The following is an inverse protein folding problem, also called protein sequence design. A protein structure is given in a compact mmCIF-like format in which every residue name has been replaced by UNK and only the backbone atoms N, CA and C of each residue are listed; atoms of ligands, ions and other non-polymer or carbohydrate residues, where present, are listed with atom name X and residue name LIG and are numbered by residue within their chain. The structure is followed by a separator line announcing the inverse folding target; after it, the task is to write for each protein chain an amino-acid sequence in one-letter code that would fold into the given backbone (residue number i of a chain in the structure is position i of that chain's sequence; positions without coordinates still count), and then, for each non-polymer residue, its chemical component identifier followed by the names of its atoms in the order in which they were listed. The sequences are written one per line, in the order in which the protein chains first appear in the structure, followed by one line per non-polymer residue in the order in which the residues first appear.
data_IF_176648296053
#
_entry.id   IF_176648296053
#
_cell.length_a   1.000
_cell.length_b   1.000
_cell.length_c   1.000
_cell.angle_alpha   90.00
_cell.angle_beta   90.00
_cell.angle_gamma   90.00
#
_symmetry.space_group_name_H-M   'P 1'
#
loop_
_entity.id
_entity.type
_entity.pdbx_description
1 polymer ?
#
# COMPACT_ATOMS: atom_id res chain seq x y z
N UNK A 1 -16.76 -22.80 -72.30
CA UNK A 1 -17.84 -23.29 -71.53
C UNK A 1 -17.03 -23.39 -70.54
N UNK A 2 -17.00 -22.86 -69.07
CA UNK A 2 -15.54 -23.50 -68.48
C UNK A 2 -16.85 -23.51 -67.55
N UNK A 3 -16.77 -25.11 -66.65
CA UNK A 3 -17.54 -25.23 -65.75
C UNK A 3 -17.04 -25.31 -64.54
N UNK A 4 -17.18 -24.87 -63.84
CA UNK A 4 -16.41 -24.62 -62.24
C UNK A 4 -17.03 -25.53 -61.51
N UNK A 5 -17.33 -26.48 -61.33
CA UNK A 5 -18.09 -27.30 -59.36
C UNK A 5 -16.89 -27.32 -58.54
N UNK A 6 -17.76 -26.24 -57.82
CA UNK A 6 -17.08 -25.69 -56.10
C UNK A 6 -17.85 -27.08 -55.42
N UNK A 7 -16.75 -27.62 -55.01
CA UNK A 7 -17.26 -29.50 -54.46
C UNK A 7 -16.87 -28.36 -52.74
N UNK A 8 -18.37 -28.98 -52.10
CA UNK A 8 -18.44 -28.21 -51.18
C UNK A 8 -18.11 -28.87 -49.86
N UNK A 9 -17.12 -30.48 -49.79
CA UNK A 9 -16.80 -31.28 -48.96
C UNK A 9 -15.34 -30.74 -48.24
N UNK A 10 -14.93 -29.79 -49.14
CA UNK A 10 -13.36 -29.51 -48.27
C UNK A 10 -13.03 -28.46 -47.83
N UNK A 11 -14.65 -27.73 -46.88
CA UNK A 11 -14.45 -26.79 -46.37
C UNK A 11 -14.38 -26.77 -44.60
N UNK A 12 -14.52 -28.04 -44.32
CA UNK A 12 -14.95 -28.57 -43.48
C UNK A 12 -13.27 -29.38 -42.43
N UNK A 13 -12.07 -28.70 -42.96
CA UNK A 13 -10.95 -29.37 -42.32
C UNK A 13 -9.98 -28.38 -42.02
N UNK A 14 -10.45 -27.05 -41.23
CA UNK A 14 -9.53 -26.20 -40.97
C UNK A 14 -10.35 -25.56 -39.62
N UNK A 15 -10.55 -26.68 -39.06
CA UNK A 15 -10.85 -25.94 -37.32
C UNK A 15 -9.64 -25.94 -36.43
N UNK A 16 -8.68 -25.39 -36.69
CA UNK A 16 -7.59 -24.76 -35.80
C UNK A 16 -8.34 -25.12 -34.32
N UNK A 17 -7.86 -26.25 -33.75
CA UNK A 17 -8.25 -26.18 -32.24
C UNK A 17 -7.22 -25.12 -31.23
N UNK A 18 -7.87 -23.98 -31.08
CA UNK A 18 -7.37 -22.78 -30.35
C UNK A 18 -6.95 -23.49 -29.13
N UNK A 19 -5.75 -24.23 -29.00
CA UNK A 19 -5.37 -24.08 -27.27
C UNK A 19 -5.64 -23.08 -26.90
N UNK A 20 -6.77 -23.07 -25.59
CA UNK A 20 -6.66 -22.08 -24.78
C UNK A 20 -5.95 -22.31 -23.54
N UNK A 21 -4.69 -21.41 -23.89
CA UNK A 21 -3.69 -21.87 -22.57
C UNK A 21 -4.10 -20.99 -21.48
N UNK A 22 -4.67 -21.69 -20.07
CA UNK A 22 -4.93 -21.35 -19.21
C UNK A 22 -4.24 -20.41 -18.40
N UNK A 23 -4.13 -19.35 -18.95
CA UNK A 23 -3.36 -18.50 -18.35
C UNK A 23 -3.34 -17.93 -16.77
N UNK A 24 -2.64 -18.94 -15.81
CA UNK A 24 -2.52 -18.96 -14.60
C UNK A 24 -2.33 -17.51 -14.51
N UNK A 25 -3.21 -17.24 -13.87
CA UNK A 25 -2.92 -15.76 -12.44
C UNK A 25 -1.78 -16.26 -11.64
N UNK A 26 -0.74 -15.75 -11.77
CA UNK A 26 0.08 -15.87 -10.26
C UNK A 26 -0.39 -14.74 -9.44
N UNK A 27 -0.95 -15.38 -8.45
CA UNK A 27 -1.09 -14.99 -7.60
C UNK A 27 0.03 -14.23 -7.14
N UNK A 28 0.45 -12.93 -6.99
CA UNK A 28 2.03 -12.38 -6.56
C UNK A 28 1.71 -12.67 -4.61
N UNK A 29 2.81 -13.61 -4.55
CA UNK A 29 2.84 -13.96 -3.75
C UNK A 29 3.35 -13.00 -2.64
N UNK A 30 2.38 -12.12 -1.66
CA UNK A 30 2.65 -10.84 -0.65
C UNK A 30 2.06 -11.81 0.58
N UNK A 31 2.66 -11.05 1.27
CA UNK A 31 2.07 -11.12 2.99
C UNK A 31 1.38 -10.08 3.75
N UNK A 32 -0.11 -10.65 4.30
CA UNK A 32 -1.12 -9.27 4.51
C UNK A 32 -0.57 -9.21 5.36
N UNK A 33 -0.16 -8.09 6.10
CA UNK A 33 0.49 -7.15 7.23
C UNK A 33 -0.85 -5.95 7.64
N UNK A 34 -1.23 -6.47 9.30
CA UNK A 34 -2.11 -5.25 9.97
C UNK A 34 -0.81 -4.31 10.26
N UNK A 35 -1.60 -3.18 10.77
CA UNK A 35 -0.37 -2.29 11.56
C UNK A 35 -0.11 -2.84 12.89
N UNK A 36 -0.53 -3.88 13.53
CA UNK A 36 -0.30 -4.19 14.73
C UNK A 36 1.04 -4.98 14.34
N UNK A 37 1.11 -5.93 13.38
CA UNK A 37 2.39 -6.47 13.03
C UNK A 37 3.31 -5.57 13.08
N UNK A 38 3.49 -4.56 12.98
CA UNK A 38 4.49 -3.76 12.70
C UNK A 38 5.21 -3.15 14.23
N UNK A 39 4.20 -3.68 15.44
CA UNK A 39 4.45 -2.94 16.59
C UNK A 39 5.57 -4.37 17.28
N UNK A 40 6.67 -3.76 18.10
CA UNK A 40 7.67 -4.91 18.19
C UNK A 40 6.67 -6.13 19.39
N UNK A 41 7.16 -7.44 19.82
CA UNK A 41 6.34 -8.27 20.05
C UNK A 41 6.46 -7.44 22.06
N UNK A 42 5.43 -7.72 22.41
CA UNK A 42 5.19 -7.63 24.16
C UNK A 42 4.74 -6.00 23.91
N UNK A 43 4.58 -4.98 23.48
CA UNK A 43 4.60 -3.95 22.90
C UNK A 43 3.02 -3.34 23.19
N UNK A 44 2.34 -2.60 24.13
CA UNK A 44 0.84 -2.66 23.93
C UNK A 44 0.64 -1.51 22.71
N UNK A 45 -0.17 -1.85 21.43
CA UNK A 45 -0.99 -1.21 20.91
C UNK A 45 -2.11 -0.34 21.64
N UNK A 46 -1.68 1.02 21.56
CA UNK A 46 -2.73 1.98 22.42
C UNK A 46 -3.07 3.00 21.18
N UNK A 47 -4.44 2.22 20.60
CA UNK A 47 -5.35 2.79 19.61
C UNK A 47 -5.34 4.71 20.32
N UNK A 48 -5.27 5.64 18.56
CA UNK A 48 -5.07 6.56 18.48
C UNK A 48 -5.80 7.50 19.35
N UNK A 49 -7.29 6.69 19.54
CA UNK A 49 -8.60 7.28 20.61
C UNK A 49 -7.91 7.68 22.08
N UNK A 50 -7.60 6.52 22.06
CA UNK A 50 -7.16 6.44 23.58
C UNK A 50 -5.78 7.22 24.20
N UNK A 51 -4.57 7.95 23.08
CA UNK A 51 -3.91 8.72 23.37
C UNK A 51 -4.30 9.77 23.38
N UNK A 52 -4.99 10.17 22.69
CA UNK A 52 -5.76 11.62 22.87
C UNK A 52 -6.71 11.76 24.02
N UNK A 53 -6.99 11.06 24.53
CA UNK A 53 -7.47 10.97 26.48
C UNK A 53 -6.57 11.02 27.04
N UNK A 54 -5.49 10.47 26.88
CA UNK A 54 -4.37 10.47 27.94
C UNK A 54 -3.44 11.43 27.39
N UNK A 55 -3.22 12.59 26.64
CA UNK A 55 -2.70 13.70 26.61
C UNK A 55 -3.43 14.97 26.53
N UNK A 56 -4.69 14.64 27.14
CA UNK A 56 -5.82 15.98 27.34
C UNK A 56 -5.27 16.74 28.67
N UNK A 57 -3.98 16.20 29.47
CA UNK A 57 -3.54 16.73 30.68
C UNK A 57 -2.46 17.94 30.44
N UNK A 58 -1.66 17.37 29.60
CA UNK A 58 -0.27 18.30 29.71
C UNK A 58 0.34 18.65 28.51
N UNK A 59 -0.28 19.13 27.42
CA UNK A 59 0.29 20.11 26.16
C UNK A 59 -0.23 20.79 25.40
N UNK A 60 0.37 22.03 24.68
CA UNK A 60 -0.56 22.53 23.36
C UNK A 60 -0.23 21.01 22.31
N UNK A 61 -1.58 21.03 21.98
CA UNK A 61 -1.55 19.86 20.91
C UNK A 61 -0.85 20.09 19.63
N UNK A 62 0.67 20.64 19.56
CA UNK A 62 1.37 20.60 18.67
C UNK A 62 2.72 19.85 18.95
N UNK A 63 2.61 18.73 18.33
CA UNK A 63 3.68 17.65 17.84
C UNK A 63 4.78 17.47 19.09
N UNK A 64 4.32 16.05 19.80
CA UNK A 64 5.45 15.32 20.17
C UNK A 64 4.87 13.96 19.94
N UNK A 65 5.87 13.36 18.85
CA UNK A 65 5.50 12.50 18.31
C UNK A 65 5.88 10.92 19.31
N UNK A 66 4.38 10.52 19.82
CA UNK A 66 4.89 9.27 20.78
C UNK A 66 6.65 8.26 20.05
N UNK A 67 6.99 8.33 21.63
CA UNK A 67 8.66 7.54 20.84
C UNK A 67 8.14 6.32 20.64
N UNK A 68 8.95 6.10 19.35
CA UNK A 68 9.03 4.55 19.45
C UNK A 68 9.81 3.39 20.31
N UNK A 69 9.07 2.39 20.52
CA UNK A 69 10.17 1.51 20.98
C UNK A 69 10.73 0.34 20.38
N UNK A 70 10.89 0.52 18.48
CA UNK A 70 11.69 -0.03 18.00
C UNK A 70 11.08 -0.24 16.99
N UNK A 71 11.26 -1.41 15.84
CA UNK A 71 10.76 -1.55 15.06
C UNK A 71 10.99 -2.77 14.44
N UNK A 72 10.34 -3.14 13.50
CA UNK A 72 10.30 -5.28 13.56
C UNK A 72 10.99 -5.03 11.82
N UNK A 73 11.95 -5.95 11.79
CA UNK A 73 12.31 -5.92 10.69
C UNK A 73 12.41 -7.64 9.69
N UNK A 74 10.74 -8.17 10.76
CA UNK A 74 10.96 -9.63 10.53
C UNK A 74 10.56 -9.70 8.36
N UNK A 75 9.70 -8.76 7.96
CA UNK A 75 8.96 -8.48 6.64
C UNK A 75 10.67 -7.88 5.68
N UNK A 76 11.52 -7.31 6.41
CA UNK A 76 12.70 -6.44 5.56
C UNK A 76 12.66 -7.60 4.16
N UNK A 77 12.44 -7.23 2.47
CA UNK A 77 13.46 -7.34 1.47
C UNK A 77 11.98 -8.50 1.01
N UNK A 78 10.72 -9.09 1.88
CA UNK A 78 10.08 -9.12 1.40
C UNK A 78 8.17 -8.28 1.00
N UNK A 79 7.85 -8.89 -0.04
CA UNK A 79 6.36 -8.22 -0.56
C UNK A 79 5.65 -8.64 0.12
N UNK A 80 4.70 -7.21 1.11
CA UNK A 80 3.84 -7.42 1.59
C UNK A 80 2.55 -5.97 1.00
N UNK A 81 1.66 -6.65 1.53
CA UNK A 81 0.31 -5.86 1.26
C UNK A 81 0.17 -5.11 2.77
N UNK A 82 -0.51 -3.59 2.70
CA UNK A 82 -0.55 -3.01 3.84
C UNK A 82 -1.78 -1.94 3.65
N UNK A 83 -2.74 -2.53 3.85
CA UNK A 83 -4.21 -0.99 4.09
C UNK A 83 -3.59 -0.04 4.94
N UNK A 84 -4.16 0.81 4.53
CA UNK A 84 -3.89 2.41 5.04
C UNK A 84 -4.13 3.41 4.28
N UNK A 85 -3.88 4.95 4.90
CA UNK A 85 -4.61 6.22 3.98
C UNK A 85 -3.30 6.93 4.02
N UNK A 86 -3.83 7.76 2.57
CA UNK A 86 -2.57 8.27 1.99
C UNK A 86 -2.46 9.68 2.70
N UNK A 87 -1.17 10.16 3.08
CA UNK A 87 -0.77 11.28 2.94
C UNK A 87 0.57 11.74 2.28
N UNK A 88 0.14 12.47 1.02
CA UNK A 88 0.90 12.67 -0.14
C UNK A 88 1.99 14.11 0.27
N UNK A 89 2.93 13.62 -0.23
CA UNK A 89 4.47 14.24 0.00
C UNK A 89 5.10 14.58 -1.32
N UNK A 90 5.16 13.60 -2.22
CA UNK A 90 5.79 13.98 -3.51
C UNK A 90 4.61 13.98 -4.88
N UNK A 91 5.16 14.69 -5.91
CA UNK A 91 3.79 14.66 -6.79
C UNK A 91 4.69 14.75 -8.17
N UNK A 92 4.64 14.17 -9.06
CA UNK A 92 4.99 14.57 -10.47
C UNK A 92 3.68 15.04 -11.55
N UNK A 93 3.53 15.59 -11.88
CA UNK A 93 2.46 16.14 -12.63
C UNK A 93 1.10 16.09 -11.93
N UNK A 94 0.42 15.64 -12.10
CA UNK A 94 -1.05 15.30 -11.53
C UNK A 94 -0.82 14.31 -9.98
N UNK A 95 0.07 13.15 -10.40
CA UNK A 95 0.01 11.97 -9.80
C UNK A 95 1.32 11.97 -8.89
N UNK A 96 1.11 11.19 -7.69
CA UNK A 96 1.56 10.94 -6.21
C UNK A 96 2.95 10.42 -7.06
N UNK A 97 4.37 10.57 -6.51
CA UNK A 97 5.48 9.75 -6.14
C UNK A 97 6.04 9.31 -5.29
N UNK A 98 5.61 10.23 -3.64
CA UNK A 98 5.97 9.59 -2.49
C UNK A 98 5.18 10.09 -1.20
N UNK A 99 4.86 9.33 -0.49
CA UNK A 99 3.43 9.75 0.23
C UNK A 99 4.11 8.84 1.53
N UNK A 100 3.28 9.28 2.89
CA UNK A 100 3.27 8.40 4.27
C UNK A 100 1.94 7.67 4.10
N UNK A 101 2.10 6.41 4.32
CA UNK A 101 0.88 5.41 4.74
C UNK A 101 0.41 5.19 5.68
N UNK A 102 -0.64 5.72 6.35
CA UNK A 102 -0.70 6.08 7.94
C UNK A 102 -2.33 5.01 8.30
N UNK A 103 -2.21 4.52 9.68
CA UNK A 103 -3.71 3.76 10.09
C UNK A 103 -5.06 4.42 9.92
N UNK A 104 -4.49 5.43 10.01
CA UNK A 104 -5.94 6.62 10.41
C UNK A 104 -5.97 7.98 9.82
N UNK A 105 -7.21 7.80 9.37
CA UNK A 105 -7.49 9.12 8.58
C UNK A 105 -7.35 10.22 10.08
N UNK A 106 -6.60 11.40 9.61
CA UNK A 106 -6.43 12.82 10.40
C UNK A 106 -4.99 12.98 10.69
N UNK A 107 -3.89 11.50 10.57
CA UNK A 107 -2.71 11.14 11.21
C UNK A 107 -2.06 12.44 10.73
N UNK A 108 -0.94 12.81 11.59
CA UNK A 108 -0.19 13.97 10.69
C UNK A 108 -0.36 15.55 10.33
N UNK A 109 -1.92 15.70 10.26
CA UNK A 109 -2.51 16.42 10.19
C UNK A 109 -3.49 17.28 11.39
N UNK A 110 -4.37 16.77 12.29
CA UNK A 110 -5.22 17.15 12.83
C UNK A 110 -5.04 16.60 14.13
N UNK A 111 -4.36 15.69 14.15
CA UNK A 111 -4.27 14.81 15.56
C UNK A 111 -2.37 14.40 15.53
N UNK A 112 -2.03 14.34 16.55
CA UNK A 112 -0.52 14.03 16.85
C UNK A 112 -0.40 12.84 15.85
N UNK A 113 1.09 12.99 15.55
CA UNK A 113 1.56 12.08 14.10
C UNK A 113 1.50 10.20 15.30
N UNK A 114 1.38 9.22 14.85
CA UNK A 114 1.63 8.03 15.46
C UNK A 114 3.03 7.70 15.58
N UNK A 115 3.40 6.95 16.64
CA UNK A 115 4.65 6.96 16.44
C UNK A 115 5.52 6.17 15.78
N UNK A 116 6.81 6.58 15.07
CA UNK A 116 7.73 5.97 14.01
C UNK A 116 7.15 4.81 13.57
N UNK A 117 7.55 3.78 13.98
CA UNK A 117 7.03 2.43 13.82
C UNK A 117 5.06 2.37 13.05
N UNK A 118 4.61 3.27 13.19
CA UNK A 118 3.24 3.24 12.86
C UNK A 118 3.21 4.63 11.50
N UNK A 119 4.32 4.53 10.81
CA UNK A 119 4.40 5.29 10.04
C UNK A 119 5.07 4.32 8.77
N UNK A 120 4.44 4.42 7.06
CA UNK A 120 5.37 3.87 6.27
C UNK A 120 5.46 4.41 5.30
N UNK A 121 6.62 4.97 4.91
CA UNK A 121 7.43 5.89 3.68
C UNK A 121 7.20 5.13 2.75
N UNK A 122 6.29 5.70 1.46
CA UNK A 122 6.17 4.84 0.00
C UNK A 122 6.29 5.59 -1.33
N UNK A 123 7.16 4.64 -1.61
CA UNK A 123 7.60 5.52 -3.22
C UNK A 123 7.36 4.93 -4.47
N UNK A 124 6.86 5.06 -5.67
CA UNK A 124 6.30 4.83 -6.26
C UNK A 124 7.15 5.12 -7.66
N UNK A 125 7.22 3.88 -8.72
CA UNK A 125 7.89 4.21 -10.01
C UNK A 125 7.26 4.83 -10.82
N UNK A 126 5.58 4.94 -10.77
CA UNK A 126 4.51 5.09 -11.65
C UNK A 126 3.92 6.07 -10.82
N UNK A 127 3.47 7.30 -11.30
CA UNK A 127 2.92 8.50 -10.74
C UNK A 127 1.54 7.72 -10.17
N UNK A 128 0.97 7.86 -8.79
CA UNK A 128 -0.42 7.11 -8.38
C UNK A 128 -1.70 8.43 -8.66
N UNK A 129 -2.47 8.38 -9.74
CA UNK A 129 -3.62 9.53 -8.80
C UNK A 129 -4.66 9.34 -8.13
N UNK A 130 -4.02 10.01 -6.95
CA UNK A 130 -5.11 9.86 -5.52
C UNK A 130 -6.03 10.91 -5.70
N UNK A 131 -7.31 10.31 -5.15
CA UNK A 131 -8.22 11.13 -5.06
C UNK A 131 -8.21 12.20 -4.27
N UNK A 132 -7.32 12.48 -2.89
CA UNK A 132 -7.00 13.61 -1.99
C UNK A 132 -6.14 12.85 -1.14
N UNK A 133 -6.26 13.82 -0.17
CA UNK A 133 -5.75 13.63 1.56
C UNK A 133 -6.30 12.34 2.11
N UNK A 134 -6.07 11.70 2.75
CA UNK A 134 -6.93 10.53 3.23
C UNK A 134 -7.28 9.60 2.64
N UNK A 135 -7.11 9.24 0.93
CA UNK A 135 -7.65 7.82 0.51
C UNK A 135 -7.23 6.81 1.22
N UNK A 136 -7.80 6.10 1.06
CA UNK A 136 -7.41 4.41 1.73
C UNK A 136 -7.77 3.61 0.20
N UNK A 137 -6.35 3.11 0.84
CA UNK A 137 -5.37 2.08 -0.74
C UNK A 137 -5.40 0.86 0.38
N UNK A 138 -4.59 0.22 -0.44
CA UNK A 138 -3.87 -1.00 -0.24
C UNK A 138 -2.77 -1.06 -0.92
N UNK A 139 -1.32 -0.79 -0.08
CA UNK A 139 -0.30 -0.84 -0.92
C UNK A 139 0.51 -2.05 -0.97
N UNK A 140 0.78 -2.27 -1.86
CA UNK A 140 1.74 -3.76 -2.11
C UNK A 140 3.16 -3.17 -2.95
N UNK A 141 4.07 -3.85 -2.22
CA UNK A 141 5.37 -3.61 -2.15
C UNK A 141 6.64 -3.95 -1.12
N UNK A 142 7.70 -4.10 -1.52
CA UNK A 142 8.90 -4.48 -1.07
C UNK A 142 8.82 -3.81 0.32
N UNK A 143 8.83 -4.36 1.32
CA UNK A 143 9.18 -3.89 2.51
C UNK A 143 10.70 -3.41 3.33
N UNK A 144 10.47 -2.51 4.05
CA UNK A 144 12.14 -2.32 4.40
C UNK A 144 11.88 -1.65 5.37
N UNK A 145 13.16 -1.52 7.01
CA UNK A 145 12.94 -0.58 7.79
C UNK A 145 14.39 0.40 7.60
N UNK A 146 14.46 2.06 7.83
CA UNK A 146 15.43 2.81 7.70
C UNK A 146 14.93 3.76 8.20
N UNK A 147 16.08 3.87 8.77
CA UNK A 147 15.96 5.58 9.94
C UNK A 147 15.58 7.13 8.80
N UNK A 148 14.23 7.70 8.86
CA UNK A 148 14.06 8.51 8.08
C UNK A 148 13.78 9.80 8.70
N UNK A 149 14.01 10.83 8.72
CA UNK A 149 13.69 12.33 8.95
C UNK A 149 12.62 13.25 7.75
N UNK A 150 11.62 13.25 8.11
CA UNK A 150 10.23 13.80 6.96
C UNK A 150 10.37 15.08 8.04
N UNK A 151 9.07 16.15 7.72
CA UNK A 151 8.72 17.50 8.39
C UNK A 151 7.73 17.06 8.87
N UNK A 152 6.76 15.50 8.58
CA UNK A 152 5.81 14.95 9.27
C UNK A 152 5.80 14.43 10.20
N UNK A 153 7.32 13.82 10.52
CA UNK A 153 7.29 12.86 11.67
C UNK A 153 9.33 12.83 12.05
#
# INVERSE_FOLDING_TARGET
MVNWSFDRRKLLASMGAFAAIPQVARAEDFIDLEWTDLIPIGQPFIPPMIQELLQHDQAPLSSQQPESMGVRTDWNGQIVRLPGFIVPIEYSGTGVTAFMLVPFVGACVHVPPPPANQLVFVTTNDPYESTGLFEAVNVIGMFGTASMSTQLA
#
